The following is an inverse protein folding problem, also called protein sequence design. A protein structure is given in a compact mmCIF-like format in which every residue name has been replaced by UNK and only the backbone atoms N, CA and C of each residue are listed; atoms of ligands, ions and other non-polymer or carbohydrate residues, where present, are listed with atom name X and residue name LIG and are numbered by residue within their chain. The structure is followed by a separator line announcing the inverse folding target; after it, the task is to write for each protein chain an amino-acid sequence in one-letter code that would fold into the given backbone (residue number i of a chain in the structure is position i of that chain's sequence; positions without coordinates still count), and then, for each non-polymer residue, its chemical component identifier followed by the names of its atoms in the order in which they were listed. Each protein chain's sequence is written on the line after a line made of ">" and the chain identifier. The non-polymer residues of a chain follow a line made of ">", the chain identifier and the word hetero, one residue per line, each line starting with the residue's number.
data_IF_596106010458
#
_entry.id   IF_596106010458
#
_cell.length_a   1.000
_cell.length_b   1.000
_cell.length_c   1.000
_cell.angle_alpha   90.00
_cell.angle_beta   90.00
_cell.angle_gamma   90.00
#
_symmetry.space_group_name_H-M   'P 1'
#
loop_
_entity.id
_entity.type
_entity.pdbx_description
1 polymer ?
#
# COMPACT_ATOMS: atom_id res chain seq x y z
N UNK A 1 -10.60 -7.50 25.69
CA UNK A 1 -10.93 -7.31 24.49
C UNK A 1 -9.79 -6.17 23.47
N UNK A 2 -8.93 -5.68 23.99
CA UNK A 2 -7.48 -4.87 23.24
C UNK A 2 -7.02 -5.68 22.67
N UNK A 3 -6.54 -7.15 23.17
CA UNK A 3 -5.66 -8.17 22.59
C UNK A 3 -6.47 -8.84 21.56
N UNK A 4 -7.83 -9.19 21.73
CA UNK A 4 -8.63 -9.64 20.68
C UNK A 4 -8.27 -9.26 19.26
N UNK A 5 -8.83 -7.51 19.20
CA UNK A 5 -8.72 -6.83 18.08
C UNK A 5 -7.03 -6.70 17.64
N UNK A 6 -6.01 -6.27 18.51
CA UNK A 6 -4.40 -6.71 17.71
C UNK A 6 -4.57 -7.68 17.11
N UNK A 7 -4.71 -8.85 17.84
CA UNK A 7 -4.44 -10.62 17.29
C UNK A 7 -5.55 -10.28 15.97
N UNK A 8 -6.71 -10.14 15.93
CA UNK A 8 -7.51 -10.07 14.64
C UNK A 8 -7.02 -9.51 13.53
N UNK A 9 -6.48 -7.81 13.49
CA UNK A 9 -5.80 -6.73 12.82
C UNK A 9 -4.63 -8.08 11.79
N UNK A 10 -3.65 -8.25 13.17
CA UNK A 10 -1.99 -8.91 12.59
C UNK A 10 -2.69 -10.38 11.96
N UNK A 11 -3.62 -11.03 12.40
CA UNK A 11 -3.94 -12.40 11.51
C UNK A 11 -4.76 -11.60 10.14
N UNK A 12 -5.61 -10.64 9.92
CA UNK A 12 -5.95 -10.54 8.57
C UNK A 12 -4.99 -10.00 7.58
N UNK A 13 -3.87 -9.35 8.43
CA UNK A 13 -2.99 -9.05 7.46
C UNK A 13 -1.93 -10.08 7.20
N UNK A 14 -1.50 -10.93 8.01
CA UNK A 14 -1.07 -12.12 7.73
C UNK A 14 -1.60 -13.10 6.57
N UNK A 15 -2.96 -13.51 6.62
CA UNK A 15 -3.56 -13.68 5.64
C UNK A 15 -3.68 -13.36 4.19
N UNK A 16 -3.17 -11.98 3.96
CA UNK A 16 -3.05 -11.43 2.90
C UNK A 16 -1.56 -11.44 2.20
N UNK A 17 -0.72 -12.27 2.98
CA UNK A 17 0.79 -12.65 3.20
C UNK A 17 0.96 -14.45 2.75
N UNK A 18 -0.10 -15.04 2.98
CA UNK A 18 -0.63 -16.49 2.95
C UNK A 18 -1.42 -17.15 1.99
N UNK A 19 -1.20 -16.43 0.47
CA UNK A 19 -1.37 -16.39 -1.01
C UNK A 19 -0.08 -17.36 -1.47
N UNK A 20 0.30 -18.51 -0.13
CA UNK A 20 1.25 -19.55 -1.10
C UNK A 20 0.70 -20.55 -0.70
N UNK A 21 -0.34 -21.18 -0.34
CA UNK A 21 -0.25 -22.62 -0.40
C UNK A 21 -0.40 -23.34 -1.94
N UNK A 22 0.45 -24.24 -2.17
CA UNK A 22 -0.14 -24.53 -3.43
C UNK A 22 -1.46 -25.66 -3.81
N UNK A 23 -2.32 -24.89 -3.96
CA UNK A 23 -3.86 -25.64 -4.62
C UNK A 23 -3.09 -26.05 -5.99
N UNK A 24 -2.94 -27.18 -6.04
CA UNK A 24 -2.88 -27.61 -7.28
C UNK A 24 -3.40 -27.76 -8.29
N UNK A 25 -4.59 -26.83 -8.84
CA UNK A 25 -5.07 -26.80 -10.06
C UNK A 25 -4.25 -27.10 -11.13
N UNK A 26 -3.91 -28.00 -11.85
CA UNK A 26 -3.31 -28.76 -12.84
C UNK A 26 -3.87 -28.09 -13.81
N UNK A 27 -3.59 -27.19 -14.28
CA UNK A 27 -4.04 -25.83 -15.59
C UNK A 27 -2.80 -25.31 -16.84
N UNK A 28 -3.17 -26.07 -17.91
CA UNK A 28 -2.38 -25.51 -19.05
C UNK A 28 -1.03 -24.56 -18.45
N UNK A 29 0.12 -24.98 -19.56
CA UNK A 29 1.09 -24.26 -19.49
C UNK A 29 1.56 -22.77 -19.45
N UNK A 30 0.54 -22.26 -19.82
CA UNK A 30 0.40 -20.57 -20.14
C UNK A 30 -0.39 -20.53 -17.89
N UNK A 31 -0.50 -20.90 -17.10
CA UNK A 31 -0.80 -21.16 -15.70
C UNK A 31 0.54 -21.34 -15.15
N UNK A 32 1.10 -20.04 -15.49
CA UNK A 32 2.50 -20.82 -14.19
C UNK A 32 2.09 -20.98 -12.57
N UNK A 33 2.28 -20.99 -12.00
CA UNK A 33 2.10 -21.23 -9.99
C UNK A 33 2.04 -20.10 -10.29
N UNK A 34 1.62 -19.24 -9.06
CA UNK A 34 1.47 -17.82 -8.41
C UNK A 34 0.76 -16.78 -9.38
N UNK A 35 -0.54 -16.96 -9.79
CA UNK A 35 -1.12 -15.47 -9.91
C UNK A 35 -0.97 -14.03 -9.20
N UNK A 36 -0.31 -13.94 -7.90
CA UNK A 36 0.08 -12.82 -7.29
C UNK A 36 1.52 -12.59 -7.28
N UNK A 37 2.71 -13.13 -8.28
CA UNK A 37 4.26 -13.20 -8.29
C UNK A 37 4.31 -11.26 -8.68
N UNK A 38 3.34 -11.20 -9.94
CA UNK A 38 3.64 -9.94 -10.69
C UNK A 38 2.85 -8.83 -10.11
N UNK A 39 1.61 -9.50 -9.79
CA UNK A 39 0.51 -8.22 -8.91
C UNK A 39 1.56 -7.85 -7.73
N UNK A 40 2.17 -8.97 -7.04
CA UNK A 40 2.22 -8.36 -5.46
C UNK A 40 3.76 -7.36 -5.36
N UNK A 41 4.45 -7.31 -6.73
CA UNK A 41 5.62 -7.27 -7.02
C UNK A 41 5.13 -6.14 -7.43
N UNK A 42 4.41 -5.48 -8.38
CA UNK A 42 4.01 -3.90 -8.50
C UNK A 42 3.20 -3.34 -6.93
N UNK A 43 2.48 -4.21 -6.54
CA UNK A 43 2.19 -3.24 -5.56
C UNK A 43 3.85 -2.73 -4.49
N UNK A 44 4.61 -4.10 -4.30
CA UNK A 44 5.83 -4.01 -3.44
C UNK A 44 6.30 -2.54 -3.57
N UNK A 45 6.77 -2.27 -5.20
CA UNK A 45 6.83 -0.91 -5.98
C UNK A 45 6.47 0.42 -5.84
N UNK A 46 4.66 0.06 -5.71
CA UNK A 46 4.22 1.08 -5.50
C UNK A 46 4.37 1.55 -3.96
N UNK A 47 4.33 0.57 -2.59
CA UNK A 47 4.72 0.62 -1.48
C UNK A 47 5.98 1.68 -1.13
N UNK A 48 6.72 1.44 -2.02
CA UNK A 48 8.43 2.12 -1.30
C UNK A 48 7.96 3.70 -2.36
N UNK A 49 6.81 3.28 -3.74
CA UNK A 49 7.04 5.30 -4.01
C UNK A 49 6.39 5.78 -2.78
N UNK A 50 5.18 5.58 -1.94
CA UNK A 50 4.48 6.22 -1.52
C UNK A 50 5.01 6.40 -0.17
N UNK A 51 6.13 5.69 0.09
CA UNK A 51 6.67 6.03 1.21
C UNK A 51 8.02 6.75 0.99
N UNK A 52 8.32 7.05 0.02
CA UNK A 52 9.22 7.82 -0.77
C UNK A 52 8.54 9.22 -0.55
N UNK A 53 7.62 9.16 -1.49
CA UNK A 53 6.30 10.95 -0.90
C UNK A 53 5.97 11.23 -0.08
N UNK A 54 5.56 10.76 1.00
CA UNK A 54 5.15 10.76 2.60
C UNK A 54 7.01 11.11 3.03
N UNK A 55 7.81 10.69 3.18
CA UNK A 55 8.90 10.86 3.75
C UNK A 55 9.34 13.09 3.09
N UNK A 56 9.14 12.86 2.07
CA UNK A 56 9.81 14.36 1.16
C UNK A 56 8.19 15.27 1.30
N UNK A 57 7.06 14.53 1.69
CA UNK A 57 6.26 15.25 2.34
C UNK A 57 6.88 16.63 3.45
N UNK A 58 6.19 17.77 3.53
CA UNK A 58 6.60 18.76 5.02
C UNK A 58 5.44 19.00 5.63
N UNK A 59 4.64 17.11 5.90
CA UNK A 59 3.56 17.03 6.85
C UNK A 59 4.30 16.90 8.41
N UNK A 60 3.60 17.42 9.20
CA UNK A 60 3.85 17.07 10.82
C UNK A 60 3.87 15.59 10.61
N UNK A 61 4.97 15.10 11.50
CA UNK A 61 5.55 13.83 11.64
C UNK A 61 4.89 12.62 12.02
N UNK A 62 3.82 13.17 12.90
CA UNK A 62 2.46 12.52 13.32
C UNK A 62 2.10 11.68 11.72
N UNK A 63 1.43 12.75 11.48
CA UNK A 63 0.51 12.52 10.28
C UNK A 63 1.59 11.39 8.89
N UNK A 64 2.57 11.72 8.98
CA UNK A 64 3.71 11.06 8.16
C UNK A 64 3.25 9.42 8.67
N UNK A 65 3.69 9.12 9.68
CA UNK A 65 3.98 7.70 10.48
C UNK A 65 2.82 6.79 10.25
N UNK A 66 1.06 7.45 10.49
CA UNK A 66 -0.38 7.41 9.75
C UNK A 66 -0.32 6.75 8.73
N UNK A 67 0.35 7.72 8.00
CA UNK A 67 -0.28 7.22 6.74
C UNK A 67 1.12 6.09 5.91
N UNK A 68 2.10 6.13 6.35
CA UNK A 68 3.20 4.78 6.20
C UNK A 68 2.18 3.78 6.99
N UNK A 69 1.83 3.74 8.28
CA UNK A 69 0.86 3.11 8.91
C UNK A 69 0.55 1.97 7.85
N UNK A 70 -0.85 2.85 7.40
CA UNK A 70 -2.24 2.50 6.54
C UNK A 70 -1.34 1.92 5.12
N UNK A 71 -0.84 2.58 4.44
CA UNK A 71 -0.16 1.36 3.17
C UNK A 71 0.42 0.42 3.19
N UNK A 72 1.30 0.40 4.41
CA UNK A 72 2.19 -1.10 4.87
C UNK A 72 0.92 -1.82 5.40
N UNK A 73 -0.18 -1.77 6.27
CA UNK A 73 -1.16 -2.61 6.80
C UNK A 73 -1.49 -3.33 5.88
N UNK A 74 -2.06 -2.32 4.95
CA UNK A 74 -3.14 -2.53 3.57
C UNK A 74 -2.57 -2.34 2.14
N UNK A 75 -1.85 -2.38 1.68
CA UNK A 75 -0.99 -2.36 0.55
C UNK A 75 -2.32 -2.10 -0.87
N UNK A 76 -2.92 -2.39 -0.65
CA UNK A 76 -3.79 -2.35 -2.18
C UNK A 76 -4.79 -1.18 -1.55
N UNK A 77 -5.78 -1.42 -0.04
CA UNK A 77 -6.40 -0.95 -0.15
C UNK A 77 -5.68 0.84 0.74
N UNK A 78 -4.79 0.86 1.48
CA UNK A 78 -4.29 1.58 2.25
C UNK A 78 -3.56 2.63 0.24
N UNK A 79 -3.33 1.83 -0.64
CA UNK A 79 -2.55 3.30 -1.75
C UNK A 79 -3.95 3.47 -2.27
N UNK A 80 -5.12 2.85 -2.45
CA UNK A 80 -6.35 3.41 -2.93
C UNK A 80 -6.85 4.73 -1.94
N UNK A 81 -6.62 4.82 -0.81
CA UNK A 81 -7.33 5.95 0.45
C UNK A 81 -5.78 6.75 0.05
N UNK A 82 -4.97 6.33 0.02
CA UNK A 82 -3.77 7.43 0.01
C UNK A 82 -3.39 8.02 -1.39
N UNK A 83 -4.17 8.15 -2.43
CA UNK A 83 -4.06 8.38 -3.48
C UNK A 83 -5.76 9.32 -3.39
N UNK A 84 -6.67 8.52 -2.95
CA UNK A 84 -8.04 9.60 -2.59
C UNK A 84 -7.72 10.88 -1.71
N UNK A 85 -7.50 10.56 -0.51
CA UNK A 85 -7.41 11.47 0.24
C UNK A 85 -6.14 12.10 0.64
N UNK A 86 -5.20 11.72 0.40
CA UNK A 86 -4.02 12.43 0.86
C UNK A 86 -3.51 13.55 0.80
N UNK A 87 -4.61 14.33 -0.66
CA UNK A 87 -4.19 15.70 -0.74
C UNK A 87 -2.58 15.86 -1.53
N UNK A 88 -2.36 14.91 -1.82
CA UNK A 88 -0.96 15.19 -2.64
C UNK A 88 -0.10 16.38 -2.94
N UNK A 89 -1.45 16.99 -3.81
CA UNK A 89 -1.03 18.57 -4.46
C UNK A 89 -0.41 19.73 -3.39
N UNK A 90 -1.13 19.50 -2.52
CA UNK A 90 -1.26 20.75 -1.42
C UNK A 90 -0.09 20.81 -0.55
N UNK A 91 0.80 19.46 -0.48
CA UNK A 91 1.38 19.29 0.12
C UNK A 91 2.69 18.90 -0.34
N UNK A 92 2.80 18.59 -2.10
CA UNK A 92 3.96 18.27 -2.79
C UNK A 92 4.18 19.80 -2.94
N UNK A 93 5.59 19.95 -2.91
CA UNK A 93 6.38 21.64 -2.38
C UNK A 93 6.96 21.53 -3.88
N UNK A 94 6.15 21.62 -4.43
CA UNK A 94 6.89 21.85 -5.94
C UNK A 94 5.28 22.23 -7.31
N UNK A 95 4.25 22.42 -6.32
CA UNK A 95 3.31 23.25 -6.90
C UNK A 95 3.89 23.93 -8.05
N UNK A 96 3.48 24.00 -9.63
CA UNK A 96 3.00 24.74 -10.58
C UNK A 96 2.25 25.76 -10.61
N UNK A 97 2.81 26.69 -10.06
CA UNK A 97 2.07 28.16 -10.35
C UNK A 97 1.40 28.34 -11.87
N UNK A 98 0.04 28.04 -12.13
CA UNK A 98 -0.67 28.11 -13.49
C UNK A 98 -0.08 29.95 -13.83
N UNK A 99 0.54 30.28 -14.62
CA UNK A 99 1.18 31.48 -15.17
C UNK A 99 -0.51 32.12 -15.61
N UNK A 100 -1.27 32.93 -15.06
CA UNK A 100 -2.42 33.57 -15.37
C UNK A 100 -1.90 34.44 -16.65
N UNK A 101 -2.33 34.07 -17.63
CA UNK A 101 -2.30 35.01 -18.98
C UNK A 101 -3.16 35.81 -18.55
#
# INVERSE_FOLDING_TARGET
>A
MLQLLFAALLQLSLCFLVEAAPITTQGTAWQGPTGGGIVGFIVLVLDIIAWVEIIKSNRPPVNKVIWCLVVFLFPIIGMIIYYLFSNRQSHNSGGYEAIST
#
